data_IF_078113458118
#
_entry.id   IF_078113458118
#
_cell.length_a   1.000
_cell.length_b   1.000
_cell.length_c   1.000
_cell.angle_alpha   90.00
_cell.angle_beta   90.00
_cell.angle_gamma   90.00
#
_symmetry.space_group_name_H-M   'P 1'
#
loop_
_entity.id
_entity.type
_entity.pdbx_description
1 polymer ?
#
# COMPACT_ATOMS: atom_id res chain seq x y z
N UNK A 1 -32.52 6.39 -3.13
CA UNK A 1 -32.45 4.69 -2.76
C UNK A 1 -31.34 4.27 -3.22
N UNK A 2 -30.16 4.50 -1.95
CA UNK A 2 -28.96 4.04 -1.94
C UNK A 2 -28.90 2.50 -0.80
N UNK A 3 -28.75 2.13 -0.95
CA UNK A 3 -28.79 0.09 -0.38
C UNK A 3 -27.44 -0.23 -0.68
N UNK A 4 -26.74 -0.26 0.94
CA UNK A 4 -25.44 -1.13 1.25
C UNK A 4 -25.71 -2.50 0.67
N UNK A 5 -25.52 -3.10 -0.13
CA UNK A 5 -25.38 -5.14 -0.54
C UNK A 5 -24.59 -5.34 0.85
N UNK A 6 -24.73 -6.68 1.17
CA UNK A 6 -24.70 -7.39 1.85
C UNK A 6 -24.06 -8.63 1.14
N UNK A 7 -23.02 -8.38 0.70
CA UNK A 7 -22.37 -9.55 -0.91
C UNK A 7 -22.29 -10.64 0.86
N UNK A 8 -22.21 -12.01 0.05
CA UNK A 8 -21.97 -13.38 0.86
C UNK A 8 -20.01 -13.27 1.49
N UNK A 9 -19.31 -12.20 0.68
CA UNK A 9 -18.68 -12.19 0.78
C UNK A 9 -17.82 -11.10 1.84
N UNK A 10 -19.13 -10.23 2.50
CA UNK A 10 -18.78 -8.99 3.30
C UNK A 10 -19.53 -7.99 3.36
N UNK A 11 -19.07 -6.51 3.24
CA UNK A 11 -19.78 -5.29 3.04
C UNK A 11 -19.42 -4.19 1.88
N UNK A 12 -20.32 -4.03 1.01
CA UNK A 12 -20.50 -3.39 -0.25
C UNK A 12 -20.93 -1.85 -0.15
N UNK A 13 -19.67 -1.18 -0.23
CA UNK A 13 -20.10 0.28 -0.04
C UNK A 13 -20.10 1.10 -1.45
N UNK A 14 -20.77 2.23 -1.25
CA UNK A 14 -21.01 3.67 -2.49
C UNK A 14 -19.69 4.38 -2.11
N UNK A 15 -19.18 4.83 -3.05
CA UNK A 15 -18.11 6.00 -3.34
C UNK A 15 -18.75 7.36 -3.67
N UNK A 16 -18.52 8.12 -2.76
CA UNK A 16 -19.53 9.38 -2.85
C UNK A 16 -18.32 10.50 -3.05
N UNK A 17 -16.82 9.93 -3.24
CA UNK A 17 -15.95 10.99 -3.96
C UNK A 17 -14.64 10.35 -3.91
N UNK A 18 -13.77 10.84 -4.74
CA UNK A 18 -12.27 10.46 -4.95
C UNK A 18 -11.70 11.85 -5.30
N UNK A 19 -10.65 11.87 -3.76
CA UNK A 19 -9.57 12.85 -3.89
C UNK A 19 -8.20 12.31 -4.14
N UNK A 20 -7.56 13.03 -5.69
CA UNK A 20 -6.38 12.09 -5.44
C UNK A 20 -5.19 13.57 -5.43
N UNK A 21 -4.28 12.60 -5.64
CA UNK A 21 -2.85 13.62 -5.05
C UNK A 21 -2.67 14.70 -6.90
N UNK A 22 -2.68 15.86 -6.44
CA UNK A 22 -2.97 17.01 -8.14
C UNK A 22 -1.11 16.55 -8.77
N UNK A 23 -0.43 16.81 -7.83
CA UNK A 23 1.08 16.79 -8.45
C UNK A 23 1.22 15.11 -8.71
N UNK A 24 0.40 13.73 -9.13
CA UNK A 24 0.19 12.72 -9.51
C UNK A 24 0.43 12.63 -11.48
N UNK A 25 1.45 13.07 -11.74
CA UNK A 25 1.74 12.88 -12.97
C UNK A 25 0.77 12.10 -14.07
N UNK A 26 0.88 11.26 -14.20
CA UNK A 26 0.72 10.27 -15.03
C UNK A 26 -0.97 10.67 -15.05
N UNK A 27 -2.11 11.01 -14.00
CA UNK A 27 -3.21 11.79 -14.01
C UNK A 27 -3.21 12.87 -15.25
N UNK A 28 -2.41 13.86 -15.76
CA UNK A 28 -2.18 15.01 -16.63
C UNK A 28 -1.61 14.01 -17.93
N UNK A 29 -0.56 13.79 -18.01
CA UNK A 29 0.17 13.02 -18.87
C UNK A 29 0.00 11.44 -18.97
N UNK A 30 -0.64 10.49 -19.54
CA UNK A 30 -0.23 9.41 -19.35
C UNK A 30 0.43 8.10 -19.43
N UNK A 31 1.87 9.11 -20.31
CA UNK A 31 2.75 8.83 -21.18
C UNK A 31 3.98 8.72 -19.58
N UNK A 32 3.52 9.80 -18.97
CA UNK A 32 4.61 10.41 -17.68
C UNK A 32 4.99 8.79 -16.86
N UNK A 33 6.22 8.61 -16.79
CA UNK A 33 7.08 7.90 -15.95
C UNK A 33 7.00 8.12 -14.78
N UNK A 34 7.19 9.31 -14.18
CA UNK A 34 7.22 9.93 -12.90
C UNK A 34 5.81 9.49 -12.27
N UNK A 35 5.93 8.57 -11.31
CA UNK A 35 5.21 7.77 -10.00
C UNK A 35 5.09 8.50 -8.88
N UNK A 36 5.51 9.76 -8.83
CA UNK A 36 5.76 10.60 -7.46
C UNK A 36 4.33 10.79 -7.09
N UNK A 37 4.00 10.99 -5.81
CA UNK A 37 2.85 11.21 -4.92
C UNK A 37 1.59 10.19 -5.41
N UNK A 38 1.69 8.93 -5.49
CA UNK A 38 0.74 8.14 -6.32
C UNK A 38 -0.15 7.79 -4.46
N UNK A 39 -1.11 8.46 -4.52
CA UNK A 39 -2.22 8.61 -3.52
C UNK A 39 -3.58 9.47 -3.88
N UNK A 40 -4.37 8.35 -3.18
CA UNK A 40 -5.97 9.31 -2.97
C UNK A 40 -6.58 8.65 -1.73
N UNK A 41 -7.23 9.35 -1.66
CA UNK A 41 -8.50 9.46 -0.93
C UNK A 41 -9.97 8.73 -1.06
N UNK A 42 -10.40 7.71 -0.66
CA UNK A 42 -11.60 7.45 -0.90
C UNK A 42 -12.45 7.49 -0.13
N UNK A 43 -13.74 8.69 -0.51
CA UNK A 43 -14.96 9.05 0.85
C UNK A 43 -16.38 7.84 0.52
N UNK A 44 -16.39 7.18 1.54
CA UNK A 44 -17.73 6.38 1.42
C UNK A 44 -19.22 7.68 1.23
N UNK A 45 -19.82 7.02 1.04
CA UNK A 45 -21.01 7.33 0.99
C UNK A 45 -21.64 7.98 2.41
N UNK A 46 -21.77 6.51 2.78
CA UNK A 46 -22.36 6.05 4.23
C UNK A 46 -21.25 5.73 4.97
N UNK A 47 -20.61 6.51 6.56
CA UNK A 47 -19.63 5.71 7.08
C UNK A 47 -20.20 4.34 7.74
N UNK A 48 -19.13 3.65 7.58
CA UNK A 48 -18.75 2.18 7.67
C UNK A 48 -18.96 2.46 9.68
N UNK A 49 -19.53 0.99 10.10
CA UNK A 49 -19.76 0.80 11.63
C UNK A 49 -18.62 -0.52 11.84
N UNK A 50 -17.53 0.37 13.00
CA UNK A 50 -16.93 -0.48 13.01
C UNK A 50 -16.69 -1.88 14.15
N UNK A 51 -16.28 -3.17 13.57
CA UNK A 51 -16.21 -3.93 14.52
C UNK A 51 -15.24 -4.53 14.62
N UNK A 52 -14.70 -6.41 14.90
CA UNK A 52 -14.26 -6.84 15.14
C UNK A 52 -12.85 -7.30 13.79
N UNK A 53 -13.87 -7.27 12.85
CA UNK A 53 -13.16 -7.36 11.50
C UNK A 53 -12.92 -6.20 10.06
N UNK A 54 -13.50 -4.57 10.83
CA UNK A 54 -13.24 -3.59 10.55
C UNK A 54 -12.99 -2.63 11.22
N UNK A 55 -11.91 -2.34 10.93
CA UNK A 55 -11.22 -1.48 12.40
C UNK A 55 -10.08 -0.16 10.98
N UNK A 56 -10.20 0.79 11.14
CA UNK A 56 -9.30 1.90 10.81
C UNK A 56 -7.66 1.73 11.43
N UNK A 57 -7.12 1.73 10.40
CA UNK A 57 -4.93 2.31 10.44
C UNK A 57 -4.68 2.76 11.25
N UNK A 58 -4.02 2.97 12.22
CA UNK A 58 -3.21 4.09 12.44
C UNK A 58 -2.25 4.98 10.99
N UNK A 59 -2.31 6.33 11.57
CA UNK A 59 -0.96 6.94 10.28
C UNK A 59 0.23 7.06 11.47
N UNK A 60 1.33 7.21 10.67
CA UNK A 60 2.72 7.23 11.31
C UNK A 60 2.81 8.49 12.47
N UNK A 61 3.37 8.19 13.42
CA UNK A 61 2.89 9.93 14.04
C UNK A 61 4.47 11.23 13.30
N UNK A 62 3.86 11.99 14.10
CA UNK A 62 5.14 13.15 13.81
C UNK A 62 6.01 12.67 13.71
N UNK A 63 7.22 13.41 12.63
CA UNK A 63 8.01 12.60 12.87
C UNK A 63 8.88 11.53 13.11
N UNK A 64 7.84 10.46 13.10
CA UNK A 64 8.10 8.99 13.04
C UNK A 64 8.56 8.85 11.71
N UNK A 65 10.27 8.31 11.84
CA UNK A 65 10.99 7.82 9.97
C UNK A 65 10.18 6.30 10.27
N UNK A 66 10.42 6.35 8.75
CA UNK A 66 10.85 4.72 8.41
C UNK A 66 12.22 4.04 8.85
N UNK A 67 13.02 2.86 9.41
CA UNK A 67 13.68 2.28 9.85
C UNK A 67 13.82 0.78 8.91
N UNK A 68 15.15 1.31 8.44
CA UNK A 68 15.59 0.26 7.02
C UNK A 68 15.75 -0.73 7.95
N UNK A 69 14.94 -2.05 6.89
CA UNK A 69 15.67 -3.79 7.51
C UNK A 69 14.68 -3.71 8.61
N UNK A 70 13.98 -2.55 8.79
CA UNK A 70 12.48 -3.94 9.64
C UNK A 70 11.71 -4.22 8.97
N UNK A 71 11.50 -5.27 9.16
CA UNK A 71 9.96 -6.42 8.59
C UNK A 71 8.54 -5.52 9.14
N UNK A 72 7.99 -5.30 8.01
CA UNK A 72 6.48 -5.29 7.92
C UNK A 72 5.79 -5.74 6.69
N UNK A 73 4.38 -5.28 7.51
CA UNK A 73 3.79 -6.48 6.34
C UNK A 73 2.64 -5.68 5.24
N UNK A 74 2.46 -6.50 3.96
CA UNK A 74 1.95 -6.05 2.99
C UNK A 74 1.27 -6.96 3.10
N UNK A 75 -0.49 -6.93 2.64
CA UNK A 75 -1.56 -7.51 2.82
C UNK A 75 -2.36 -7.24 1.12
N UNK A 76 -2.92 -8.18 0.65
CA UNK A 76 -3.88 -8.32 -0.59
C UNK A 76 -4.42 -8.90 -1.21
N UNK A 77 -4.89 -8.96 -2.42
CA UNK A 77 -5.72 -9.97 -3.54
C UNK A 77 -5.50 -9.97 -4.86
N UNK A 78 -4.45 -9.35 -4.63
CA UNK A 78 -3.06 -9.59 -6.33
C UNK A 78 -2.78 -10.60 -6.79
N UNK A 79 -2.36 -10.98 -8.19
CA UNK A 79 -1.54 -12.00 -8.25
C UNK A 79 -0.33 -12.69 -7.26
N UNK A 80 -0.77 -14.34 -7.33
CA UNK A 80 0.16 -14.57 -6.44
C UNK A 80 1.29 -14.95 -7.08
N UNK A 81 1.54 -14.74 -8.10
CA UNK A 81 2.56 -15.38 -9.07
C UNK A 81 2.53 -14.28 -10.26
N UNK A 82 3.81 -13.63 -11.09
CA UNK A 82 3.59 -13.05 -12.34
C UNK A 82 2.34 -12.35 -13.27
N UNK A 83 2.37 -14.01 -13.77
CA UNK A 83 1.30 -14.45 -14.59
C UNK A 83 0.30 -15.32 -14.02
N UNK A 84 0.01 -14.97 -13.06
CA UNK A 84 -1.10 -15.92 -12.03
C UNK A 84 -2.37 -15.49 -11.93
N UNK A 85 -3.57 -15.89 -11.41
CA UNK A 85 -4.35 -15.38 -11.28
C UNK A 85 -4.63 -14.49 -9.76
N UNK A 86 -5.79 -13.67 -9.87
CA UNK A 86 -5.64 -12.83 -8.22
C UNK A 86 -6.26 -13.64 -7.76
N UNK A 87 -5.42 -13.99 -6.02
CA UNK A 87 -6.36 -14.75 -4.95
C UNK A 87 -7.57 -14.86 -4.58
N UNK A 88 -8.12 -15.34 -4.38
CA UNK A 88 -9.66 -15.49 -3.90
C UNK A 88 -9.55 -14.94 -2.36
N UNK A 89 -8.85 -15.43 -1.42
CA UNK A 89 -8.46 -15.11 -0.26
C UNK A 89 -7.36 -14.17 -0.34
N UNK A 90 -7.49 -13.06 1.16
CA UNK A 90 -6.08 -12.35 1.48
C UNK A 90 -5.25 -13.09 1.55
N UNK A 91 -4.01 -12.38 1.48
CA UNK A 91 -2.98 -12.55 1.26
C UNK A 91 -2.19 -11.92 2.05
N UNK A 92 -1.20 -11.94 2.88
CA UNK A 92 0.15 -11.49 3.80
C UNK A 92 1.40 -11.51 3.60
N UNK A 93 2.07 -10.63 3.68
CA UNK A 93 3.33 -11.04 3.74
C UNK A 93 4.67 -10.07 3.91
N UNK A 94 5.76 -10.90 4.52
CA UNK A 94 6.60 -9.85 5.93
C UNK A 94 7.63 -9.58 5.04
N UNK A 95 8.17 -8.34 4.59
CA UNK A 95 8.98 -7.66 3.83
C UNK A 95 9.61 -6.86 4.56
N UNK A 96 11.08 -7.02 5.16
CA UNK A 96 11.99 -5.87 4.99
C UNK A 96 11.98 -4.01 4.01
N UNK A 97 11.94 -2.82 5.02
CA UNK A 97 12.51 -1.65 4.49
C UNK A 97 13.62 -2.24 4.02
N UNK A 98 14.08 -1.60 2.61
CA UNK A 98 15.46 -1.58 2.16
C UNK A 98 15.76 0.01 2.12
N UNK A 99 16.98 0.26 2.11
CA UNK A 99 17.33 1.22 2.51
C UNK A 99 17.39 2.35 0.71
N UNK A 100 17.21 3.63 0.53
CA UNK A 100 17.20 4.38 -0.74
C UNK A 100 18.25 4.27 -1.25
N UNK A 101 19.66 4.57 -0.85
CA UNK A 101 20.93 3.97 -1.18
C UNK A 101 21.41 2.70 -1.44
N UNK A 102 20.43 1.52 -1.45
CA UNK A 102 20.18 0.24 -2.26
C UNK A 102 19.91 -0.09 -3.03
N UNK A 103 18.57 0.77 -3.11
CA UNK A 103 17.71 0.57 -4.22
C UNK A 103 17.51 1.83 -5.28
N UNK A 104 18.14 2.59 -5.28
CA UNK A 104 18.79 3.47 -6.28
C UNK A 104 19.91 3.26 -6.73
N UNK A 105 21.31 1.88 -6.66
CA UNK A 105 21.89 1.72 -6.77
C UNK A 105 21.33 1.11 -8.37
N UNK A 106 22.74 1.05 -9.03
CA UNK A 106 22.35 0.22 -10.59
C UNK A 106 21.72 -1.08 -10.77
N UNK A 107 21.99 -1.79 -9.83
CA UNK A 107 21.92 -3.43 -9.71
C UNK A 107 20.11 -3.31 -9.80
N UNK A 108 19.44 -2.34 -8.86
CA UNK A 108 18.53 -2.01 -8.55
C UNK A 108 17.46 -1.09 -9.62
N UNK A 109 16.68 0.13 -8.91
CA UNK A 109 16.29 0.67 -9.48
C UNK A 109 16.83 2.06 -10.30
N UNK A 110 17.78 2.04 -10.21
CA UNK A 110 18.61 3.02 -10.92
C UNK A 110 19.05 4.66 -10.79
N UNK A 111 18.22 5.25 -9.58
CA UNK A 111 17.98 6.20 -9.00
C UNK A 111 16.20 6.83 -10.11
N UNK A 112 15.46 5.69 -9.88
CA UNK A 112 14.25 5.91 -10.42
C UNK A 112 13.01 5.78 -9.15
N UNK A 113 13.80 5.89 -7.69
CA UNK A 113 13.09 5.83 -6.33
C UNK A 113 13.18 7.48 -5.56
N UNK A 114 12.23 8.15 -6.31
CA UNK A 114 12.05 9.63 -5.61
C UNK A 114 11.98 9.80 -4.60
N UNK A 115 11.82 11.39 -3.59
CA UNK A 115 11.57 11.27 -2.55
C UNK A 115 10.21 10.91 -2.40
N UNK A 116 9.66 10.86 -1.51
CA UNK A 116 8.24 10.29 -0.85
C UNK A 116 7.96 8.95 -1.33
N UNK A 117 8.93 8.12 -1.76
CA UNK A 117 8.64 6.71 -2.44
C UNK A 117 9.98 5.87 -1.03
N UNK A 118 9.82 4.58 -1.07
CA UNK A 118 10.49 3.54 -0.60
C UNK A 118 10.46 2.40 -1.12
N UNK A 119 11.59 1.09 -0.84
CA UNK A 119 11.50 0.11 -1.51
C UNK A 119 11.44 -0.44 -0.11
N UNK A 120 10.55 -1.96 -0.34
CA UNK A 120 10.52 -2.66 0.81
C UNK A 120 10.40 -4.02 -0.24
N UNK A 121 11.23 -5.61 0.70
CA UNK A 121 11.49 -6.88 -0.08
C UNK A 121 12.66 -7.36 0.33
N UNK A 122 12.95 -8.49 -0.98
CA UNK A 122 14.16 -9.03 -0.53
C UNK A 122 15.39 -8.81 -1.36
N UNK A 123 16.87 -8.94 -1.32
CA UNK A 123 17.08 -8.84 -2.84
C UNK A 123 17.00 -10.24 -3.72
N UNK A 124 17.26 -10.98 -3.14
CA UNK A 124 16.87 -12.71 -3.93
C UNK A 124 15.63 -12.89 -4.47
N UNK A 125 14.49 -11.57 -4.24
CA UNK A 125 13.07 -11.67 -4.43
C UNK A 125 12.12 -12.50 -4.02
N UNK A 126 11.53 -13.47 -4.77
CA UNK A 126 10.46 -14.21 -4.17
C UNK A 126 9.62 -13.88 -3.43
N UNK A 127 9.64 -12.93 -2.53
CA UNK A 127 8.45 -12.54 -1.45
C UNK A 127 8.16 -10.90 -2.24
N UNK A 128 6.95 -10.09 -2.86
CA UNK A 128 6.32 -9.10 -3.24
C UNK A 128 4.85 -8.55 -3.48
N UNK A 129 4.98 -7.69 -3.45
CA UNK A 129 3.50 -7.10 -4.21
C UNK A 129 3.43 -6.99 -5.30
N UNK A 130 2.15 -7.70 -6.01
CA UNK A 130 2.17 -7.94 -7.15
C UNK A 130 0.63 -7.19 -8.14
N UNK A 131 0.69 -7.27 -8.98
CA UNK A 131 -0.69 -6.69 -9.92
C UNK A 131 -1.96 -7.00 -9.34
N UNK A 132 -2.62 -5.86 -8.82
CA UNK A 132 -3.98 -5.96 -8.05
C UNK A 132 -3.66 -5.80 -6.52
N UNK A 133 -2.47 -5.38 -6.12
CA UNK A 133 -2.41 -5.08 -4.68
C UNK A 133 -1.85 -3.50 -5.11
N UNK A 134 -1.82 -2.62 -5.69
CA UNK A 134 -1.60 -1.46 -6.17
C UNK A 134 -2.93 -0.41 -5.49
N UNK A 135 -2.61 0.08 -4.12
CA UNK A 135 -3.17 0.92 -3.42
C UNK A 135 -3.55 0.50 -1.78
N UNK A 136 -2.91 -0.78 -1.75
CA UNK A 136 -3.11 -2.17 -0.68
C UNK A 136 -2.06 -1.72 0.41
N UNK A 137 -2.12 -1.81 2.26
CA UNK A 137 -1.47 -1.21 2.22
C UNK A 137 -0.18 -1.79 2.96
N UNK A 138 1.28 -1.00 3.47
CA UNK A 138 2.20 -1.66 3.89
C UNK A 138 2.27 -1.12 5.11
N UNK A 139 2.31 -2.26 6.38
CA UNK A 139 1.87 -2.02 7.62
C UNK A 139 2.92 -2.32 8.37
N UNK A 140 3.23 -1.39 9.07
CA UNK A 140 4.65 -1.95 10.57
C UNK A 140 3.91 -1.77 11.96
N UNK A 141 3.95 -2.71 12.61
CA UNK A 141 3.42 -2.33 14.17
C UNK A 141 4.16 -1.86 15.11
N UNK A 142 4.49 -1.19 15.78
CA UNK A 142 5.19 -0.41 17.10
C UNK A 142 4.45 -0.22 18.16
N UNK A 143 5.26 0.06 19.52
CA UNK A 143 4.61 0.28 20.45
C UNK A 143 4.76 1.64 21.10
N UNK A 144 5.53 2.61 20.20
CA UNK A 144 5.46 4.18 20.78
C UNK A 144 4.21 4.72 21.57
N UNK A 145 3.41 4.25 21.10
CA UNK A 145 1.87 4.80 22.00
C UNK A 145 1.41 4.32 23.32
N UNK A 146 3.17 3.28 23.86
CA UNK A 146 2.92 2.51 24.79
C UNK A 146 1.67 0.95 25.05
N UNK A 147 0.96 1.41 23.72
CA UNK A 147 0.25 0.02 23.19
C UNK A 147 1.03 -0.66 21.69
N UNK A 148 0.72 -1.64 21.48
CA UNK A 148 1.41 -2.05 19.83
C UNK A 148 -0.01 -1.89 19.11
N UNK A 149 0.86 -1.10 18.12
CA UNK A 149 -0.14 -0.65 16.95
C UNK A 149 0.08 -0.99 15.64
N UNK A 150 -0.53 -1.24 14.95
CA UNK A 150 -0.37 -0.92 13.22
C UNK A 150 -0.50 0.03 12.35
N UNK A 151 0.15 0.75 11.78
CA UNK A 151 0.72 2.06 11.07
C UNK A 151 0.56 1.80 9.45
N UNK A 152 -0.07 2.33 8.96
CA UNK A 152 0.04 3.01 7.33
C UNK A 152 1.50 3.26 7.31
N UNK A 153 2.34 2.83 6.54
CA UNK A 153 3.48 3.23 6.55
C UNK A 153 4.33 3.49 5.08
N UNK A 154 3.17 2.63 4.07
CA UNK A 154 3.48 2.96 2.84
C UNK A 154 1.63 2.30 2.28
N UNK A 155 2.27 2.74 0.67
CA UNK A 155 0.83 2.31 -0.05
C UNK A 155 1.58 1.20 -1.35
N UNK A 156 1.08 0.52 -1.74
CA UNK A 156 1.89 -0.46 -2.94
C UNK A 156 1.44 0.53 -3.68
N UNK A 157 2.47 0.23 -5.08
CA UNK A 157 2.49 2.15 -5.69
C UNK A 157 3.20 1.24 -7.33
N UNK A 158 4.25 0.64 -7.12
CA UNK A 158 4.43 0.12 -8.51
C UNK A 158 5.93 -0.42 -8.12
N UNK A 159 6.69 -1.34 -9.08
CA UNK A 159 7.76 -2.16 -9.04
C UNK A 159 7.84 -3.37 -10.36
N UNK A 160 9.24 -3.35 -10.62
CA UNK A 160 9.69 -4.53 -11.42
C UNK A 160 9.60 -5.36 -11.23
N UNK A 161 8.49 -6.62 -11.84
CA UNK A 161 8.24 -7.97 -10.94
C UNK A 161 8.18 -8.38 -12.98
#
# INVERSE_FOLDING_TARGET
>A
VHGSQLSIKGLQMDVAGIVYHGGYSPFVDPNSEENSNDIALLRLATPLSFNEFIQPICLPALEQSLVDGKICTVTGWGNTQYYGHQSEDLQEASVPIISTSICNGPDYYSNQIKPRMFCAGFPDGGIDACQGDSGGPFMCEDSISQVSRWRLCGIVSWGTG
#
